data_IF_532677556329
#
_entry.id   IF_532677556329
#
_cell.length_a   1.000
_cell.length_b   1.000
_cell.length_c   1.000
_cell.angle_alpha   90.00
_cell.angle_beta   90.00
_cell.angle_gamma   90.00
#
_symmetry.space_group_name_H-M   'P 1'
#
loop_
_entity.id
_entity.type
_entity.pdbx_description
1 polymer ?
#
# COMPACT_ATOMS: atom_id res chain seq x y z
N UNK A 1 4.62 12.63 31.38
CA UNK A 1 3.63 12.40 33.19
C UNK A 1 2.78 13.37 32.93
N UNK A 2 2.91 14.68 32.98
CA UNK A 2 1.51 15.55 32.52
C UNK A 2 0.29 15.32 32.20
N UNK A 3 0.45 14.72 31.02
CA UNK A 3 -0.77 13.53 30.07
C UNK A 3 -1.37 12.96 31.14
N UNK A 4 -0.49 12.04 31.50
CA UNK A 4 -1.38 10.86 32.09
C UNK A 4 -2.27 11.21 33.62
N UNK A 5 -1.59 11.90 34.16
CA UNK A 5 -1.84 12.43 35.50
C UNK A 5 -3.59 13.41 34.91
N UNK A 6 -3.41 14.36 33.87
CA UNK A 6 -4.63 14.86 33.48
C UNK A 6 -5.79 14.84 32.91
N UNK A 7 -5.49 12.98 32.54
CA UNK A 7 -6.25 12.35 31.50
C UNK A 7 -6.83 11.10 32.70
N UNK A 8 -6.58 10.77 33.58
CA UNK A 8 -6.31 9.42 34.97
C UNK A 8 -7.84 9.28 34.59
N UNK A 9 -8.69 9.46 35.06
CA UNK A 9 -10.03 10.11 35.26
C UNK A 9 -10.87 9.67 34.17
N UNK A 10 -10.14 9.69 32.70
CA UNK A 10 -10.78 9.16 31.05
C UNK A 10 -10.62 7.67 30.99
N UNK A 11 -9.89 7.01 31.71
CA UNK A 11 -9.14 5.86 31.45
C UNK A 11 -10.29 4.71 32.46
N UNK A 12 -10.49 3.78 32.08
CA UNK A 12 -10.97 2.52 32.91
C UNK A 12 -10.11 2.28 34.10
N UNK A 13 -10.63 2.20 35.07
CA UNK A 13 -10.00 1.79 36.73
C UNK A 13 -8.92 1.12 36.41
N UNK A 14 -8.89 0.01 35.94
CA UNK A 14 -7.79 -1.06 35.65
C UNK A 14 -6.83 -0.40 34.71
N UNK A 15 -6.64 0.26 34.01
CA UNK A 15 -5.85 0.71 33.11
C UNK A 15 -4.15 1.21 34.11
N UNK A 16 -3.55 0.63 33.39
CA UNK A 16 -2.07 1.28 34.53
C UNK A 16 -1.58 2.33 33.58
N UNK A 17 -1.59 3.29 34.28
CA UNK A 17 -0.61 4.47 33.75
C UNK A 17 0.54 4.62 34.21
N UNK A 18 1.79 5.32 33.34
CA UNK A 18 1.98 5.35 32.39
C UNK A 18 1.42 3.95 31.40
N UNK A 19 1.62 3.79 30.23
CA UNK A 19 1.51 3.10 29.20
C UNK A 19 1.80 3.22 27.48
N UNK A 20 1.87 2.20 27.09
CA UNK A 20 1.78 2.74 25.72
C UNK A 20 0.13 3.31 25.12
N UNK A 21 0.19 3.73 24.26
CA UNK A 21 -0.87 4.49 23.82
C UNK A 21 -1.02 4.42 22.20
N UNK A 22 -1.55 3.76 21.67
CA UNK A 22 -1.97 4.01 19.97
C UNK A 22 -2.78 5.29 19.42
N UNK A 23 -1.60 5.58 17.89
CA UNK A 23 -2.10 7.12 17.78
C UNK A 23 -2.60 6.68 16.73
N UNK A 24 -3.83 6.52 16.13
CA UNK A 24 -4.45 6.41 14.79
C UNK A 24 -4.61 8.00 14.31
N UNK A 25 -4.33 8.10 13.00
CA UNK A 25 -4.59 9.12 12.18
C UNK A 25 -5.27 8.76 10.85
N UNK A 26 -6.41 9.74 10.03
CA UNK A 26 -6.48 9.78 9.25
C UNK A 26 -5.44 9.77 7.91
N UNK A 27 -5.37 8.75 7.25
CA UNK A 27 -5.16 9.14 5.84
C UNK A 27 -6.04 10.26 5.39
N UNK A 28 -5.00 11.66 4.92
CA UNK A 28 -5.98 12.59 3.94
C UNK A 28 -6.24 12.35 2.76
N UNK A 29 -6.74 12.68 2.31
CA UNK A 29 -6.84 12.46 0.42
C UNK A 29 -6.02 13.08 -0.11
N UNK A 30 -5.75 13.40 -1.58
CA UNK A 30 -4.91 13.52 -2.59
C UNK A 30 -5.23 14.67 -2.54
N UNK A 31 -4.39 15.68 -3.11
CA UNK A 31 -4.43 17.23 -3.61
C UNK A 31 -5.42 17.70 -4.13
N UNK A 32 -6.16 18.56 -4.20
CA UNK A 32 -7.00 18.79 -5.25
C UNK A 32 -6.66 19.27 -6.96
N UNK A 33 -5.58 19.48 -6.97
CA UNK A 33 -4.72 19.16 -8.45
C UNK A 33 -4.79 17.70 -9.01
N UNK A 34 -4.52 16.66 -7.92
CA UNK A 34 -4.21 15.38 -8.33
C UNK A 34 -5.94 14.82 -8.64
N UNK A 35 -6.76 15.29 -7.85
CA UNK A 35 -8.41 14.72 -8.20
C UNK A 35 -8.94 15.33 -9.54
N UNK A 36 -8.08 16.45 -9.80
CA UNK A 36 -8.33 17.41 -11.30
C UNK A 36 -7.89 16.18 -12.14
N UNK A 37 -6.96 15.98 -11.89
CA UNK A 37 -6.21 15.31 -13.56
C UNK A 37 -6.44 13.80 -13.55
N UNK A 38 -7.01 12.78 -12.45
CA UNK A 38 -8.06 12.41 -12.04
C UNK A 38 -9.38 12.21 -13.51
N UNK A 39 -10.33 13.47 -12.46
CA UNK A 39 -10.89 13.81 -13.60
C UNK A 39 -10.79 14.09 -15.21
N UNK A 40 -9.74 14.96 -15.43
CA UNK A 40 -9.85 15.00 -16.94
C UNK A 40 -9.04 14.11 -17.67
N UNK A 41 -7.98 13.32 -16.94
CA UNK A 41 -7.69 12.14 -17.99
C UNK A 41 -8.48 10.82 -17.67
N UNK A 42 -9.21 10.48 -16.70
CA UNK A 42 -10.22 9.25 -16.11
C UNK A 42 -11.59 9.33 -16.85
N UNK A 43 -12.32 10.21 -16.51
CA UNK A 43 -13.58 10.00 -15.77
C UNK A 43 -14.46 10.26 -17.74
N UNK A 44 -15.36 10.24 -17.83
CA UNK A 44 -16.38 10.15 -18.65
C UNK A 44 -16.70 11.68 -19.26
N UNK A 45 -17.04 12.15 -20.31
CA UNK A 45 -17.20 13.46 -20.79
C UNK A 45 -17.90 14.31 -20.04
N UNK A 46 -19.00 13.53 -19.52
CA UNK A 46 -20.17 13.98 -18.83
C UNK A 46 -19.54 14.42 -17.56
N UNK A 47 -18.78 13.51 -16.69
CA UNK A 47 -18.43 14.34 -15.14
C UNK A 47 -17.04 15.20 -15.44
N UNK A 48 -16.70 15.23 -16.68
CA UNK A 48 -15.93 16.45 -17.46
C UNK A 48 -15.99 17.11 -17.40
N UNK A 49 -17.39 17.42 -18.42
CA UNK A 49 -18.13 19.11 -18.26
C UNK A 49 -18.66 19.21 -16.81
N UNK A 50 -18.98 18.68 -15.99
CA UNK A 50 -19.42 19.25 -14.82
C UNK A 50 -18.13 18.82 -14.04
N UNK A 51 -17.14 19.19 -14.08
CA UNK A 51 -16.10 18.72 -13.39
C UNK A 51 -16.02 19.58 -11.90
N UNK A 52 -16.11 20.77 -11.60
CA UNK A 52 -16.95 21.62 -10.53
C UNK A 52 -17.73 21.16 -9.81
N UNK A 53 -18.61 20.94 -9.99
CA UNK A 53 -19.71 20.59 -9.48
C UNK A 53 -19.54 18.86 -9.05
N UNK A 54 -18.40 17.72 -9.71
CA UNK A 54 -18.67 16.36 -9.27
C UNK A 54 -17.61 16.39 -7.86
N UNK A 55 -16.36 17.56 -8.49
CA UNK A 55 -15.61 17.87 -7.29
C UNK A 55 -16.08 18.13 -5.67
N UNK A 56 -17.00 19.22 -5.83
CA UNK A 56 -17.95 19.84 -4.91
C UNK A 56 -18.35 19.04 -3.87
N UNK A 57 -19.08 17.33 -5.02
CA UNK A 57 -19.63 16.22 -4.24
C UNK A 57 -18.73 16.01 -2.57
N UNK A 58 -19.64 15.80 -1.30
CA UNK A 58 -18.79 15.42 -0.76
C UNK A 58 -17.96 14.14 -0.47
N UNK A 59 -18.65 13.24 -0.98
CA UNK A 59 -18.29 11.68 -1.31
C UNK A 59 -16.86 12.09 -2.30
N UNK A 60 -16.26 13.03 -2.88
CA UNK A 60 -15.44 12.79 -4.19
C UNK A 60 -14.15 14.38 -3.37
N UNK A 61 -14.70 15.00 -2.42
CA UNK A 61 -13.48 15.51 -1.15
C UNK A 61 -12.89 14.04 -0.20
N UNK A 62 -13.26 13.38 -0.34
CA UNK A 62 -12.61 11.86 0.19
C UNK A 62 -11.87 10.76 -0.58
N UNK A 63 -10.81 11.20 -1.78
CA UNK A 63 -10.33 10.86 -2.57
C UNK A 63 -8.90 10.16 -1.83
N UNK A 64 -9.14 8.90 -1.51
CA UNK A 64 -8.13 7.91 -1.49
C UNK A 64 -7.98 6.93 -2.71
N UNK A 65 -6.62 6.89 -3.24
CA UNK A 65 -6.38 6.27 -4.74
C UNK A 65 -5.64 4.54 -4.26
N UNK A 66 -6.75 3.69 -4.91
CA UNK A 66 -6.10 2.33 -4.50
C UNK A 66 -5.08 2.27 -5.94
N UNK A 67 -4.09 1.57 -5.57
CA UNK A 67 -2.86 1.09 -6.35
C UNK A 67 -3.06 -0.46 -6.79
N UNK A 68 -3.50 -0.34 -8.30
CA UNK A 68 -3.87 -1.79 -8.33
C UNK A 68 -2.49 -2.39 -9.77
N UNK A 69 -1.53 -2.37 -9.37
CA UNK A 69 -0.36 -3.15 -10.55
C UNK A 69 -0.05 -4.40 -11.12
N UNK A 70 -1.48 -5.07 -10.49
CA UNK A 70 -1.58 -6.34 -11.24
C UNK A 70 -2.57 -6.63 -11.91
N UNK A 71 -3.20 -5.62 -12.69
CA UNK A 71 -4.47 -5.77 -13.52
C UNK A 71 -4.64 -4.26 -14.21
N UNK A 72 -4.81 -4.42 -15.59
CA UNK A 72 -5.59 -3.17 -15.94
C UNK A 72 -6.42 -2.89 -16.22
N UNK A 73 -7.52 -1.61 -16.49
CA UNK A 73 -8.76 -1.40 -15.94
C UNK A 73 -9.90 -2.47 -17.73
N UNK A 74 -10.83 -2.78 -16.83
CA UNK A 74 -11.40 -4.00 -17.75
C UNK A 74 -12.76 -3.23 -18.70
N UNK A 75 -13.18 -1.52 -18.76
CA UNK A 75 -13.92 -1.21 -19.46
C UNK A 75 -13.71 0.52 -19.50
N UNK A 76 -14.24 1.29 -19.78
CA UNK A 76 -14.38 3.00 -19.48
C UNK A 76 -16.04 2.68 -18.57
N UNK A 77 -15.48 3.66 -17.43
CA UNK A 77 -15.90 3.77 -16.60
C UNK A 77 -17.58 4.34 -16.77
N UNK A 78 -18.52 3.58 -16.22
CA UNK A 78 -19.95 4.66 -16.03
C UNK A 78 -19.87 5.93 -15.42
N UNK A 79 -20.36 6.66 -16.24
CA UNK A 79 -20.37 8.22 -15.57
C UNK A 79 -21.19 8.45 -13.88
N UNK A 80 -22.30 7.57 -14.08
CA UNK A 80 -23.17 6.96 -12.71
C UNK A 80 -22.67 6.40 -11.60
N UNK A 81 -21.51 5.63 -12.05
CA UNK A 81 -20.74 4.63 -10.73
C UNK A 81 -19.66 5.48 -10.26
N UNK A 82 -18.93 6.07 -10.74
CA UNK A 82 -17.79 7.21 -10.64
C UNK A 82 -18.12 7.97 -9.65
N UNK A 83 -16.76 7.60 -8.57
CA UNK A 83 -16.70 8.16 -7.24
C UNK A 83 -14.74 8.21 -6.73
N UNK A 84 -14.89 9.67 -6.01
CA UNK A 84 -13.41 9.65 -6.14
C UNK A 84 -12.60 8.98 -4.70
N UNK A 85 -13.95 8.96 -4.19
CA UNK A 85 -13.83 7.77 -2.70
C UNK A 85 -13.12 6.16 -3.04
N UNK A 86 -12.39 6.15 -2.59
CA UNK A 86 -11.49 4.61 -2.89
C UNK A 86 -11.30 4.09 -4.14
N UNK A 87 -11.01 5.51 -4.74
CA UNK A 87 -10.35 5.39 -6.50
C UNK A 87 -9.96 4.05 -7.09
N UNK A 88 -10.20 3.34 -7.41
CA UNK A 88 -9.12 2.21 -8.09
C UNK A 88 -8.41 2.60 -9.39
N UNK A 89 -6.66 2.65 -9.21
CA UNK A 89 -6.03 3.09 -10.36
C UNK A 89 -5.48 2.08 -10.93
N UNK A 90 -5.58 1.90 -12.15
CA UNK A 90 -4.86 1.00 -12.92
C UNK A 90 -3.51 0.88 -13.47
N UNK A 91 -2.77 -0.03 -14.36
CA UNK A 91 -1.65 0.35 -14.71
C UNK A 91 -1.23 0.88 -15.84
N UNK A 92 -2.72 0.98 -16.96
CA UNK A 92 -2.87 1.89 -17.63
C UNK A 92 -3.56 3.30 -18.13
N UNK A 93 -4.51 2.89 -16.43
CA UNK A 93 -5.17 4.36 -16.15
C UNK A 93 -3.80 5.55 -15.74
N UNK A 94 -2.50 4.98 -14.91
CA UNK A 94 -1.10 5.58 -14.54
C UNK A 94 -0.59 5.45 -15.48
N UNK A 95 -0.48 5.44 -16.48
CA UNK A 95 0.28 5.31 -17.99
C UNK A 95 -0.70 6.77 -18.38
N UNK A 96 -1.77 6.90 -18.51
CA UNK A 96 -2.76 8.02 -19.48
C UNK A 96 -1.97 9.05 -17.90
N UNK A 97 -2.26 9.03 -17.00
CA UNK A 97 -1.92 10.13 -16.09
C UNK A 97 -0.39 10.41 -16.19
N UNK A 98 0.37 9.89 -16.99
CA UNK A 98 1.70 9.96 -16.80
C UNK A 98 2.63 9.43 -15.68
N UNK A 99 2.08 9.18 -14.63
CA UNK A 99 2.57 8.54 -13.82
C UNK A 99 3.81 7.50 -13.93
N UNK A 100 5.14 7.10 -13.34
CA UNK A 100 5.30 5.89 -13.45
C UNK A 100 5.20 4.94 -12.65
N UNK A 101 4.94 3.74 -13.50
CA UNK A 101 3.98 2.46 -12.34
C UNK A 101 5.44 1.85 -11.44
N UNK A 102 6.91 2.05 -12.26
CA UNK A 102 8.00 1.51 -11.11
C UNK A 102 8.38 1.78 -9.82
N UNK A 103 7.93 3.43 -9.70
CA UNK A 103 8.19 3.59 -8.45
C UNK A 103 7.38 2.86 -7.41
N UNK A 104 6.09 2.79 -7.90
CA UNK A 104 5.02 1.90 -6.52
C UNK A 104 5.83 0.68 -6.83
N UNK A 105 5.78 0.10 -7.52
CA UNK A 105 6.18 -1.87 -7.88
C UNK A 105 7.71 -1.58 -6.81
N UNK A 106 8.52 -0.45 -6.48
CA UNK A 106 9.67 -0.87 -6.30
C UNK A 106 9.21 -0.93 -4.58
N UNK A 107 8.83 0.28 -4.09
CA UNK A 107 8.03 0.59 -2.62
C UNK A 107 7.26 -0.64 -2.40
N UNK A 108 6.21 -1.11 -3.36
CA UNK A 108 5.22 -2.51 -2.48
C UNK A 108 6.14 -3.59 -2.34
N UNK A 109 6.94 -4.47 -3.02
CA UNK A 109 8.11 -5.05 -3.16
C UNK A 109 9.08 -5.13 -2.00
N UNK A 110 9.31 -3.90 -1.66
CA UNK A 110 10.30 -3.53 -0.28
C UNK A 110 9.48 -3.88 1.08
N UNK A 111 8.04 -2.90 0.93
CA UNK A 111 6.91 -3.10 1.82
C UNK A 111 6.52 -4.60 2.04
N UNK A 112 6.62 -5.62 1.02
CA UNK A 112 6.30 -6.76 1.18
C UNK A 112 7.32 -7.55 1.88
N UNK A 113 8.52 -7.68 1.74
CA UNK A 113 9.81 -8.55 1.52
C UNK A 113 9.82 -7.88 3.23
N UNK A 114 9.73 -6.58 3.82
CA UNK A 114 10.04 -6.22 5.59
C UNK A 114 9.03 -6.91 5.83
N UNK A 115 7.23 -7.13 5.44
CA UNK A 115 6.40 -7.68 6.23
C UNK A 115 6.61 -8.93 6.53
N UNK A 116 6.93 -10.19 5.07
CA UNK A 116 7.48 -11.58 5.28
C UNK A 116 8.50 -11.57 6.22
N UNK A 117 9.78 -10.85 6.38
CA UNK A 117 10.87 -11.40 6.10
C UNK A 117 11.26 -10.78 7.60
N UNK A 118 10.81 -9.13 8.18
CA UNK A 118 10.99 -8.58 9.42
C UNK A 118 10.40 -9.13 10.36
N UNK A 119 8.94 -8.75 9.99
CA UNK A 119 8.09 -8.65 10.70
C UNK A 119 7.32 -10.28 10.78
N UNK A 120 7.76 -11.01 10.06
CA UNK A 120 6.94 -12.40 10.36
C UNK A 120 4.74 -12.35 9.49
N UNK A 121 4.75 -11.92 9.09
CA UNK A 121 3.21 -11.53 8.74
C UNK A 121 2.84 -11.74 7.32
N UNK A 122 2.16 -12.52 6.89
CA UNK A 122 2.18 -13.19 5.62
C UNK A 122 1.12 -12.15 4.62
N UNK A 123 0.79 -10.76 5.05
CA UNK A 123 0.95 -9.98 4.81
C UNK A 123 -0.85 -10.00 3.47
N UNK A 124 -1.97 -10.66 4.34
CA UNK A 124 -3.18 -11.15 3.65
C UNK A 124 -4.27 -10.01 3.89
N UNK A 125 -4.85 -9.71 2.55
CA UNK A 125 -5.48 -8.46 2.53
C UNK A 125 -5.06 -7.11 2.56
N UNK A 126 -3.43 -7.06 2.98
CA UNK A 126 -2.92 -5.62 2.97
C UNK A 126 -3.38 -4.71 1.67
N UNK A 127 -3.47 -3.11 1.85
CA UNK A 127 -3.43 -2.74 0.42
C UNK A 127 -2.91 -1.55 0.56
N UNK A 128 -2.22 -1.15 -0.42
CA UNK A 128 -1.49 0.01 -1.11
C UNK A 128 -2.54 0.90 -1.83
N UNK A 129 -2.27 2.53 -0.87
CA UNK A 129 -2.99 3.50 -1.61
C UNK A 129 -1.84 4.74 -1.25
N UNK A 130 -2.77 5.66 -2.61
CA UNK A 130 -2.13 6.84 -2.12
C UNK A 130 -3.09 7.93 -1.69
N UNK A 131 -2.25 8.71 -1.04
CA UNK A 131 -3.17 9.55 0.06
C UNK A 131 -2.13 10.73 0.23
N UNK A 132 -2.46 11.93 1.57
CA UNK A 132 -1.76 12.92 1.87
C UNK A 132 -0.28 12.43 3.56
N UNK A 133 0.03 13.10 3.32
CA UNK A 133 0.75 12.74 4.68
C UNK A 133 0.90 14.12 5.08
N UNK A 134 1.17 14.42 6.66
CA UNK A 134 2.04 15.95 7.19
C UNK A 134 3.43 15.64 6.56
N UNK A 135 3.49 16.73 5.97
CA UNK A 135 5.59 16.83 5.82
C UNK A 135 6.11 16.38 7.01
N UNK A 136 7.42 15.62 6.78
CA UNK A 136 8.22 15.39 7.75
C UNK A 136 9.00 16.53 8.02
N UNK A 137 8.70 17.17 8.58
CA UNK A 137 10.00 18.74 9.12
C UNK A 137 11.33 18.76 9.10
N UNK A 138 11.69 17.39 9.53
CA UNK A 138 12.89 16.85 9.95
C UNK A 138 13.00 15.49 10.02
N UNK A 139 13.93 14.87 9.01
CA UNK A 139 14.27 13.44 8.49
C UNK A 139 14.75 12.93 9.43
N UNK A 140 14.86 12.27 9.93
CA UNK A 140 15.82 11.05 11.29
C UNK A 140 16.76 10.76 10.40
N UNK A 141 18.04 11.13 11.45
CA UNK A 141 18.82 10.48 10.49
C UNK A 141 19.25 8.66 10.86
N UNK A 142 19.61 7.95 10.21
CA UNK A 142 19.81 6.70 10.05
C UNK A 142 20.34 6.04 11.68
N UNK A 143 21.02 7.08 12.17
CA UNK A 143 21.67 6.83 13.65
C UNK A 143 20.86 7.09 14.24
N UNK A 144 19.77 7.77 14.25
CA UNK A 144 18.44 7.83 15.60
C UNK A 144 17.89 6.81 15.20
N UNK A 145 17.51 6.57 14.05
CA UNK A 145 16.60 5.01 13.81
C UNK A 145 17.03 4.32 14.55
N UNK A 146 18.40 3.73 14.37
CA UNK A 146 18.90 2.45 14.41
C UNK A 146 19.03 2.51 16.35
N UNK A 147 19.09 4.09 16.72
CA UNK A 147 18.70 3.68 18.52
C UNK A 147 17.66 4.40 19.02
N UNK A 148 16.53 4.02 17.64
CA UNK A 148 14.96 4.21 18.37
C UNK A 148 14.81 3.02 19.25
N UNK A 149 14.15 3.65 20.29
CA UNK A 149 13.25 2.29 21.28
C UNK A 149 12.20 2.45 20.93
N UNK A 150 11.05 1.54 21.37
CA UNK A 150 9.49 1.59 21.95
C UNK A 150 9.76 3.16 22.45
N UNK A 151 10.35 3.72 23.25
CA UNK A 151 9.97 4.92 24.06
C UNK A 151 10.28 6.28 23.32
N UNK A 152 11.16 5.76 22.28
CA UNK A 152 12.00 6.69 21.57
C UNK A 152 11.50 7.15 19.86
N UNK A 153 10.88 6.10 19.45
CA UNK A 153 10.25 5.91 18.03
C UNK A 153 9.45 7.59 17.21
N UNK A 154 8.54 8.30 18.33
CA UNK A 154 7.42 9.37 18.41
C UNK A 154 8.72 9.98 18.37
N UNK A 155 9.69 10.37 18.74
CA UNK A 155 10.26 11.57 19.28
C UNK A 155 11.70 11.78 17.98
N UNK A 156 11.78 10.47 16.84
CA UNK A 156 12.62 10.71 15.48
C UNK A 156 11.66 11.31 14.85
N UNK A 157 10.52 11.54 15.00
CA UNK A 157 9.99 12.25 13.64
C UNK A 157 8.84 13.44 13.65
N UNK A 158 9.07 14.30 13.35
CA UNK A 158 8.49 15.75 13.15
C UNK A 158 8.00 15.91 12.42
N UNK A 159 6.73 16.15 12.10
CA UNK A 159 5.63 16.32 11.16
C UNK A 159 5.17 17.83 10.77
N UNK A 160 5.08 18.58 9.84
CA UNK A 160 4.82 20.15 9.90
C UNK A 160 3.42 19.18 9.37
N UNK A 161 2.47 19.72 9.53
CA UNK A 161 0.65 19.53 9.34
C UNK A 161 0.15 20.55 8.46
N UNK A 162 1.09 22.07 8.45
CA UNK A 162 0.75 22.23 6.92
C UNK A 162 1.21 22.98 5.84
N UNK A 163 2.38 21.32 5.29
CA UNK A 163 2.63 20.94 4.56
C UNK A 163 2.16 19.76 4.68
N UNK A 164 1.70 19.41 3.32
CA UNK A 164 1.28 18.21 3.11
C UNK A 164 2.13 17.33 1.73
N UNK A 165 2.79 16.08 1.65
CA UNK A 165 3.27 15.31 0.66
C UNK A 165 2.25 14.18 0.27
N UNK A 166 2.22 13.93 -1.32
CA UNK A 166 1.52 13.06 -1.37
C UNK A 166 2.24 11.61 -0.81
N UNK A 167 2.09 10.56 -0.68
CA UNK A 167 2.81 9.54 -0.38
C UNK A 167 1.84 7.83 -0.29
N UNK A 168 2.47 7.02 -1.09
CA UNK A 168 2.38 5.47 -0.69
C UNK A 168 1.71 5.30 0.99
N UNK A 169 0.82 4.66 1.09
CA UNK A 169 -0.03 4.24 2.40
C UNK A 169 0.12 2.59 2.33
N UNK A 170 0.41 2.04 3.43
CA UNK A 170 0.18 0.76 3.89
C UNK A 170 -0.95 0.82 4.78
N UNK A 171 -2.28 0.09 4.59
CA UNK A 171 -3.54 -0.04 5.19
C UNK A 171 -3.94 -1.46 5.12
N UNK A 172 -4.88 -2.14 6.19
CA UNK A 172 -5.86 -3.32 6.40
C UNK A 172 -5.13 -4.57 6.97
N UNK A 173 -4.35 -4.29 7.87
CA UNK A 173 -3.93 -5.59 8.26
C UNK A 173 -4.63 -6.14 8.95
N UNK A 174 -6.20 -6.34 8.68
CA UNK A 174 -6.79 -6.64 9.74
C UNK A 174 -7.17 -8.67 9.59
N UNK A 175 -6.55 -8.81 8.66
CA UNK A 175 -6.95 -10.26 8.17
C UNK A 175 -4.76 -11.17 8.11
N UNK A 176 -4.63 -10.08 8.41
CA UNK A 176 -2.93 -10.76 8.44
C UNK A 176 -2.48 -11.44 9.46
N UNK A 177 -1.78 -12.60 9.99
CA UNK A 177 -1.00 -13.81 10.52
C UNK A 177 0.44 -13.66 10.05
N UNK A 178 0.59 -13.91 11.91
CA UNK A 178 2.13 -14.08 11.67
C UNK A 178 2.50 -15.71 11.35
N UNK A 179 3.59 -15.68 10.46
CA UNK A 179 4.01 -17.24 10.07
C UNK A 179 5.29 -17.15 10.73
N UNK A 180 6.19 -18.07 10.79
CA UNK A 180 7.79 -18.87 10.97
C UNK A 180 7.97 -19.82 9.94
N UNK A 181 9.46 -19.00 8.84
CA UNK A 181 9.91 -19.48 8.05
C UNK A 181 10.32 -21.18 8.64
N UNK A 182 9.92 -22.25 7.62
CA UNK A 182 10.59 -23.77 8.04
C UNK A 182 9.01 -24.47 8.36
N UNK A 183 8.62 -24.01 9.52
CA UNK A 183 7.05 -24.66 10.25
C UNK A 183 5.77 -24.48 9.35
N UNK A 184 5.59 -23.61 9.00
CA UNK A 184 4.63 -23.33 8.09
C UNK A 184 4.74 -22.82 6.48
N UNK A 185 6.16 -23.03 6.67
CA UNK A 185 6.99 -22.76 4.81
C UNK A 185 6.36 -21.23 4.26
N UNK A 186 6.32 -21.01 3.18
CA UNK A 186 6.16 -20.26 2.16
C UNK A 186 4.59 -20.12 1.97
N UNK A 187 3.45 -20.96 2.40
CA UNK A 187 2.36 -21.31 1.78
C UNK A 187 1.70 -20.00 2.30
N UNK A 188 1.91 -19.36 3.14
CA UNK A 188 0.93 -18.21 3.91
C UNK A 188 0.84 -16.99 3.11
N UNK A 189 2.76 -16.44 2.68
CA UNK A 189 2.70 -15.47 2.60
C UNK A 189 2.49 -15.77 0.37
N UNK A 190 2.35 -16.54 0.08
CA UNK A 190 2.26 -16.97 -1.63
C UNK A 190 0.64 -16.83 -1.43
N UNK A 191 -0.24 -17.68 -0.67
CA UNK A 191 -1.73 -17.18 -0.15
C UNK A 191 -2.33 -16.36 -0.27
N UNK A 192 -1.34 -15.15 0.48
CA UNK A 192 -1.84 -13.84 0.52
C UNK A 192 -1.76 -13.17 -0.62
N UNK A 193 -0.54 -13.07 -1.44
CA UNK A 193 0.11 -12.32 -2.91
C UNK A 193 -1.41 -12.78 -4.06
N UNK A 194 -1.91 -14.21 -3.66
CA UNK A 194 -2.69 -14.69 -4.62
C UNK A 194 -4.23 -14.32 -4.80
N UNK A 195 -4.50 -14.46 -2.92
CA UNK A 195 -5.80 -13.95 -2.65
C UNK A 195 -6.31 -12.70 -2.34
N UNK A 196 -5.63 -12.05 -2.22
CA UNK A 196 -5.42 -10.42 -2.11
C UNK A 196 -5.85 -10.09 -3.81
N UNK A 197 -6.56 -9.00 -3.70
CA UNK A 197 -6.83 -7.99 -4.62
C UNK A 197 -5.32 -7.45 -5.42
N UNK A 198 -5.67 -7.50 -6.60
CA UNK A 198 -4.35 -7.58 -7.38
C UNK A 198 -3.22 -6.41 -7.26
N UNK A 199 -3.73 -5.74 -6.46
CA UNK A 199 -2.51 -4.53 -6.03
C UNK A 199 -0.91 -4.96 -5.93
N UNK A 200 -0.07 -5.81 -6.33
CA UNK A 200 0.80 -6.28 -6.80
C UNK A 200 1.17 -6.14 -8.22
N UNK A 201 2.37 -6.36 -8.83
CA UNK A 201 2.28 -6.86 -10.10
C UNK A 201 1.85 -8.08 -10.15
N UNK A 202 1.68 -9.18 -11.72
CA UNK A 202 1.15 -10.28 -11.31
C UNK A 202 2.30 -11.28 -12.18
N UNK A 203 2.77 -12.32 -11.72
CA UNK A 203 3.42 -13.45 -13.05
C UNK A 203 2.54 -13.79 -14.01
N UNK A 204 1.46 -13.73 -14.27
CA UNK A 204 1.04 -13.58 -15.53
C UNK A 204 0.63 -13.04 -16.36
N UNK A 205 1.01 -12.01 -15.69
CA UNK A 205 1.06 -10.69 -16.93
C UNK A 205 1.02 -11.20 -18.42
N UNK A 206 0.12 -10.32 -19.20
CA UNK A 206 0.46 -10.77 -20.88
C UNK A 206 0.86 -9.54 -21.71
N UNK A 207 0.78 -8.33 -21.20
CA UNK A 207 1.50 -6.97 -21.45
C UNK A 207 2.66 -7.03 -21.33
N UNK A 208 3.57 -6.82 -22.09
CA UNK A 208 5.16 -6.44 -22.22
C UNK A 208 5.74 -5.43 -20.39
N UNK A 209 4.66 -4.32 -20.86
CA UNK A 209 4.91 -3.59 -19.21
C UNK A 209 4.79 -4.31 -18.66
N UNK A 210 3.72 -4.48 -17.93
CA UNK A 210 2.92 -5.15 -17.39
C UNK A 210 3.81 -6.19 -16.42
N UNK A 211 4.78 -7.36 -17.87
CA UNK A 211 5.91 -8.45 -17.27
C UNK A 211 7.18 -7.25 -16.93
N UNK A 212 7.44 -6.68 -17.28
CA UNK A 212 8.73 -5.58 -16.47
C UNK A 212 8.15 -4.94 -15.25
N UNK A 213 7.16 -4.87 -14.97
CA UNK A 213 6.36 -4.79 -13.40
C UNK A 213 6.78 -5.66 -12.49
N UNK A 214 6.86 -7.06 -13.04
CA UNK A 214 6.86 -8.28 -12.51
C UNK A 214 8.30 -8.75 -11.97
N UNK A 215 9.04 -8.40 -12.69
CA UNK A 215 10.51 -8.65 -12.94
C UNK A 215 11.28 -7.36 -12.37
N UNK A 216 10.79 -6.43 -12.36
CA UNK A 216 11.26 -5.46 -10.96
C UNK A 216 10.81 -5.71 -9.74
N UNK A 217 9.49 -5.67 -9.56
CA UNK A 217 9.38 -6.63 -8.20
C UNK A 217 9.81 -7.39 -7.46
N UNK A 218 9.75 -8.54 -8.24
CA UNK A 218 10.59 -9.70 -7.98
C UNK A 218 12.24 -9.87 -8.20
N UNK A 219 13.05 -8.75 -8.56
CA UNK A 219 14.36 -8.52 -8.07
C UNK A 219 14.39 -7.41 -7.26
N UNK A 220 13.41 -6.59 -6.58
CA UNK A 220 13.89 -5.82 -5.54
C UNK A 220 13.30 -6.25 -4.50
N UNK A 221 12.03 -7.55 -4.53
CA UNK A 221 11.75 -8.13 -2.56
C UNK A 221 12.74 -9.07 -2.66
N UNK A 222 13.75 -9.66 -4.02
CA UNK A 222 14.57 -10.41 -3.25
C UNK A 222 16.00 -10.30 -2.95
N UNK A 223 16.18 -9.26 -3.85
CA UNK A 223 17.15 -8.22 -3.29
C UNK A 223 17.13 -7.53 -1.70
N UNK A 224 16.18 -7.37 -1.07
CA UNK A 224 15.87 -6.97 0.37
C UNK A 224 15.50 -7.93 0.96
N UNK A 225 15.10 -9.54 0.59
CA UNK A 225 14.44 -10.47 1.39
C UNK A 225 15.65 -11.37 1.32
N UNK A 226 17.07 -10.91 0.71
CA UNK A 226 18.46 -11.52 1.21
C UNK A 226 19.06 -10.83 1.85
N UNK A 227 19.22 -9.36 2.15
CA UNK A 227 19.50 -8.57 3.23
C UNK A 227 18.84 -8.51 4.78
N UNK A 228 17.52 -8.90 4.53
CA UNK A 228 16.60 -9.17 5.55
C UNK A 228 16.99 -10.70 6.83
N UNK A 229 17.31 -11.80 5.93
CA UNK A 229 17.23 -13.23 5.92
C UNK A 229 18.27 -14.09 5.70
N UNK A 230 18.88 -14.73 6.29
CA UNK A 230 19.95 -15.14 6.09
C UNK A 230 19.50 -16.60 5.10
N UNK A 231 18.21 -17.41 5.67
CA UNK A 231 17.47 -18.61 5.43
C UNK A 231 16.75 -18.39 3.33
N UNK A 232 16.66 -19.13 2.58
CA UNK A 232 16.00 -19.71 1.61
C UNK A 232 14.39 -18.45 1.46
N UNK A 233 13.74 -18.12 2.34
CA UNK A 233 12.25 -17.94 2.20
C UNK A 233 12.11 -16.88 1.43
N UNK A 234 13.10 -15.99 0.96
CA UNK A 234 12.56 -14.71 -0.48
C UNK A 234 12.84 -15.94 -1.78
N UNK A 235 13.74 -16.59 -1.94
CA UNK A 235 13.83 -17.48 -3.00
C UNK A 235 12.68 -18.21 -3.38
N UNK A 236 12.40 -19.23 -1.93
CA UNK A 236 11.43 -20.56 -2.37
C UNK A 236 10.10 -19.43 -2.49
N UNK A 237 9.89 -18.53 -1.78
CA UNK A 237 8.65 -17.15 -2.19
C UNK A 237 8.41 -17.10 -3.66
N UNK A 238 9.77 -16.55 -4.48
CA UNK A 238 9.11 -16.30 -5.67
C UNK A 238 8.90 -17.38 -6.62
N UNK A 239 9.70 -18.72 -6.51
CA UNK A 239 9.49 -19.69 -6.88
C UNK A 239 8.16 -20.01 -7.23
N UNK A 240 7.76 -20.34 -5.99
CA UNK A 240 6.56 -20.62 -5.80
C UNK A 240 5.12 -19.75 -6.08
N UNK A 241 5.64 -18.22 -6.09
CA UNK A 241 4.20 -17.60 -6.85
C UNK A 241 4.47 -17.63 -8.06
N UNK A 242 5.85 -18.14 -8.90
CA UNK A 242 6.02 -18.18 -10.37
C UNK A 242 4.94 -19.42 -11.04
N UNK A 243 5.10 -20.68 -10.02
CA UNK A 243 4.90 -21.66 -10.61
C UNK A 243 3.24 -21.94 -10.42
N UNK A 244 2.51 -20.88 -9.17
CA UNK A 244 1.41 -20.72 -8.99
C UNK A 244 0.97 -20.02 -10.45
N UNK A 245 1.31 -19.05 -10.91
CA UNK A 245 1.78 -17.99 -11.96
C UNK A 245 0.95 -18.84 -13.07
N UNK A 246 2.12 -19.72 -13.13
CA UNK A 246 1.87 -20.41 -14.19
C UNK A 246 0.47 -21.59 -14.76
N UNK A 247 0.17 -22.62 -13.34
CA UNK A 247 -0.99 -23.22 -13.07
C UNK A 247 -2.40 -22.24 -13.51
N UNK A 248 -2.64 -21.03 -12.96
CA UNK A 248 -3.48 -20.59 -13.05
C UNK A 248 -3.61 -19.91 -14.50
N UNK A 249 -2.98 -19.41 -15.35
CA UNK A 249 -3.10 -19.29 -16.45
C UNK A 249 -3.48 -20.39 -17.22
N UNK A 250 -2.72 -21.33 -17.24
CA UNK A 250 -2.98 -23.04 -17.64
C UNK A 250 -4.44 -22.73 -17.43
N UNK A 251 -4.93 -23.06 -16.44
CA UNK A 251 -6.32 -23.51 -16.73
C UNK A 251 -7.26 -22.16 -16.79
N UNK A 252 -7.25 -21.00 -17.17
CA UNK A 252 -7.71 -19.97 -18.22
C UNK A 252 -7.57 -20.14 -19.81
N UNK A 253 -6.59 -21.01 -20.21
CA UNK A 253 -7.14 -21.35 -21.39
C UNK A 253 -7.70 -22.52 -21.48
N UNK A 254 -7.83 -23.55 -20.78
CA UNK A 254 -9.22 -24.77 -20.76
C UNK A 254 -10.52 -24.28 -20.37
N UNK A 255 -11.32 -22.99 -20.29
CA UNK A 255 -12.32 -22.74 -19.28
C UNK A 255 -13.04 -21.67 -20.77
#
# INVERSE_FOLDING_TARGET
DKFWHSRSASFPNDTRTPNFGLISERIPPVPLSTREAIVDTLCPQETRRNKTGFLYKFENKDCLVRLYLGRRSASRMDASKIRLRNFPLHVDEMERLSLDPKVYTVAMAEALALLHWSAGIDANDVEFVLGCRAAVAQHATEEEILNATKYTARQIHDFNLDQRAECMWLLDFNECKRFKYGEQGIKMPVDGLWVNDPYYPRPNATNKQDEMLWELFMARYLELGRQLVSHGGPAEFTKAVMERGHTRSRGSMFA
#
